data_IF_326209471366
#
_entry.id   IF_326209471366
#
_cell.length_a   1.000
_cell.length_b   1.000
_cell.length_c   1.000
_cell.angle_alpha   90.00
_cell.angle_beta   90.00
_cell.angle_gamma   90.00
#
_symmetry.space_group_name_H-M   'P 1'
#
loop_
_entity.id
_entity.type
_entity.pdbx_description
1 polymer ?
#
# COMPACT_ATOMS: atom_id res chain seq x y z
N UNK A 1 12.09 0.03 4.13
CA UNK A 1 10.56 -0.75 3.45
C UNK A 1 10.58 -0.57 2.03
N UNK A 2 10.94 0.35 0.80
CA UNK A 2 10.86 0.24 -0.66
C UNK A 2 11.25 -0.92 -1.20
N UNK A 3 12.29 -1.15 -1.12
CA UNK A 3 13.18 -2.69 -1.92
C UNK A 3 12.02 -3.92 -1.45
N UNK A 4 11.44 -4.40 -0.32
CA UNK A 4 10.87 -4.84 0.25
C UNK A 4 9.57 -5.33 -0.40
N UNK A 5 8.43 -4.20 -0.22
CA UNK A 5 7.83 -3.97 -1.33
C UNK A 5 7.45 -4.06 -2.73
N UNK A 6 8.76 -3.49 -3.25
CA UNK A 6 9.16 -3.99 -4.63
C UNK A 6 9.11 -5.43 -5.11
N UNK A 7 10.26 -6.08 -4.05
CA UNK A 7 9.88 -7.65 -4.55
C UNK A 7 8.67 -8.08 -4.16
N UNK A 8 7.99 -7.81 -3.26
CA UNK A 8 6.86 -8.43 -3.09
C UNK A 8 5.75 -7.88 -4.29
N UNK A 9 5.93 -6.67 -4.72
CA UNK A 9 4.70 -6.54 -5.67
C UNK A 9 5.30 -7.45 -7.13
N UNK A 10 6.54 -7.83 -7.61
CA UNK A 10 6.85 -8.86 -8.96
C UNK A 10 6.14 -10.10 -7.91
N UNK A 11 6.59 -10.60 -6.86
CA UNK A 11 6.01 -11.66 -6.57
C UNK A 11 4.70 -12.21 -6.55
N UNK A 12 4.10 -10.85 -6.28
CA UNK A 12 2.71 -10.74 -6.43
C UNK A 12 1.41 -10.83 -7.98
N UNK A 13 2.87 -10.01 -8.60
CA UNK A 13 2.83 -9.80 -10.64
C UNK A 13 2.82 -11.42 -10.63
N UNK A 14 3.85 -12.23 -10.80
CA UNK A 14 4.21 -13.76 -11.04
C UNK A 14 3.40 -14.36 -10.69
N UNK A 15 2.17 -14.59 -9.91
CA UNK A 15 0.56 -15.46 -9.26
C UNK A 15 -0.24 -14.87 -9.85
N UNK A 16 0.07 -13.66 -10.67
CA UNK A 16 -1.49 -13.62 -11.22
C UNK A 16 -2.29 -12.29 -10.69
N UNK A 17 -1.56 -11.62 -9.69
CA UNK A 17 -2.38 -10.39 -9.20
C UNK A 17 -1.91 -9.07 -9.48
N UNK A 18 -2.90 -8.06 -9.92
CA UNK A 18 -3.02 -6.67 -10.60
C UNK A 18 -2.38 -5.95 -9.21
N UNK A 19 -0.92 -5.78 -9.14
CA UNK A 19 -0.48 -4.67 -8.24
C UNK A 19 0.28 -3.66 -8.46
N UNK A 20 -0.09 -2.34 -7.97
CA UNK A 20 0.84 -1.25 -8.26
C UNK A 20 1.97 -0.78 -6.82
N UNK A 21 3.13 -0.39 -7.15
CA UNK A 21 3.97 -0.49 -5.83
C UNK A 21 4.90 0.50 -6.33
N UNK A 22 4.45 1.86 -5.38
CA UNK A 22 4.95 3.46 -5.78
C UNK A 22 6.12 3.59 -4.65
N UNK A 23 6.97 4.57 -4.61
CA UNK A 23 8.10 4.92 -3.67
C UNK A 23 7.75 6.68 -3.69
N UNK A 24 7.28 7.31 -4.10
CA UNK A 24 6.70 8.62 -4.53
C UNK A 24 5.73 8.55 -3.17
N UNK A 25 5.92 9.27 -2.01
CA UNK A 25 4.77 9.41 -1.00
C UNK A 25 3.36 10.44 -1.65
N UNK A 26 3.65 11.16 -2.37
CA UNK A 26 2.11 11.62 -3.12
C UNK A 26 2.15 10.74 -3.84
N UNK A 27 2.34 10.13 -4.51
CA UNK A 27 1.76 9.40 -5.76
C UNK A 27 0.88 8.06 -4.65
N UNK A 28 1.60 7.71 -3.79
CA UNK A 28 1.02 6.88 -2.75
C UNK A 28 -0.06 7.10 -2.21
N UNK A 29 -0.33 8.11 -1.57
CA UNK A 29 -1.47 9.05 -1.14
C UNK A 29 -2.64 9.21 -2.06
N UNK A 30 -2.23 9.85 -3.41
CA UNK A 30 -3.25 9.87 -4.76
C UNK A 30 -4.20 8.06 -4.98
N UNK A 31 -2.83 7.04 -4.82
CA UNK A 31 -3.55 5.62 -5.03
C UNK A 31 -4.54 5.58 -3.53
N UNK A 32 -4.11 5.48 -2.66
CA UNK A 32 -4.70 4.99 -1.55
C UNK A 32 -6.21 5.92 -1.39
N UNK A 33 -6.55 7.09 -1.79
CA UNK A 33 -7.47 7.57 -2.59
C UNK A 33 -8.64 7.17 -3.52
N UNK A 34 -7.72 6.86 -4.59
CA UNK A 34 -8.27 6.48 -5.85
C UNK A 34 -8.91 4.52 -5.44
N UNK A 35 -8.54 3.87 -4.18
CA UNK A 35 -8.37 2.48 -3.86
C UNK A 35 -10.45 2.89 -3.17
N UNK A 36 -11.08 1.26 -3.76
CA UNK A 36 -12.38 1.26 -3.19
C UNK A 36 -12.35 -0.28 -2.43
N UNK A 37 -13.72 -0.20 -2.28
CA UNK A 37 -14.25 -1.50 -1.78
C UNK A 37 -14.00 -2.70 -2.11
N UNK A 38 -13.52 -3.74 -2.06
CA UNK A 38 -12.60 -4.87 -2.63
C UNK A 38 -11.42 -5.07 -3.07
N UNK A 39 -10.47 -3.58 -3.44
CA UNK A 39 -9.07 -3.31 -3.41
C UNK A 39 -8.37 -3.98 -1.77
N UNK A 40 -6.80 -3.94 -2.44
CA UNK A 40 -6.40 -3.89 -0.85
C UNK A 40 -5.09 -3.36 -1.18
N UNK A 41 -4.44 -2.53 0.29
CA UNK A 41 -3.23 -1.84 0.56
C UNK A 41 -2.12 -2.23 1.67
N UNK A 42 -1.50 -2.53 0.96
CA UNK A 42 -0.11 -3.48 1.81
C UNK A 42 0.75 -2.13 2.09
N UNK A 43 0.47 -1.99 3.55
CA UNK A 43 1.32 -0.86 4.12
C UNK A 43 2.88 -1.49 4.56
N UNK A 44 3.82 -1.34 4.18
CA UNK A 44 5.04 -1.71 4.68
C UNK A 44 6.24 -0.47 5.23
N UNK A 45 6.38 -0.64 6.97
CA UNK A 45 7.03 0.40 7.18
C UNK A 45 7.68 -0.30 8.69
N UNK A 46 9.41 -0.50 8.36
CA UNK A 46 9.64 -0.58 10.11
C UNK A 46 9.07 -0.35 11.02
N UNK A 47 9.03 0.82 11.47
CA UNK A 47 8.69 1.57 12.45
C UNK A 47 7.43 1.29 12.79
N UNK A 48 6.37 1.37 12.13
CA UNK A 48 4.90 1.34 11.84
C UNK A 48 4.19 2.48 12.10
N UNK A 49 4.77 3.68 12.13
CA UNK A 49 4.71 5.18 12.57
C UNK A 49 4.92 6.31 12.03
N UNK A 50 5.48 5.86 10.78
CA UNK A 50 5.87 6.95 9.86
C UNK A 50 4.29 7.08 9.42
N UNK A 51 4.19 8.49 9.88
CA UNK A 51 2.97 9.57 9.63
C UNK A 51 2.43 9.35 8.36
N UNK A 52 3.31 9.62 7.00
CA UNK A 52 2.85 9.61 5.77
C UNK A 52 2.28 7.98 5.29
N UNK A 53 2.59 7.03 5.60
CA UNK A 53 2.24 5.46 5.89
C UNK A 53 1.04 5.66 6.25
N UNK A 54 1.31 6.15 7.60
CA UNK A 54 -0.43 5.65 8.81
C UNK A 54 -1.28 6.74 7.77
N UNK A 55 -1.03 7.92 7.43
CA UNK A 55 -2.11 8.62 6.67
C UNK A 55 -2.48 7.89 5.53
N UNK A 56 -2.18 7.19 4.32
CA UNK A 56 -2.25 6.73 3.33
C UNK A 56 -3.23 5.30 4.19
N UNK A 57 -2.56 4.45 4.49
CA UNK A 57 -3.20 3.76 5.44
C UNK A 57 -4.66 3.74 5.89
N UNK A 58 -4.90 5.32 6.54
CA UNK A 58 -6.12 5.63 6.82
C UNK A 58 -6.75 5.76 5.72
N UNK A 59 -6.69 6.87 4.63
CA UNK A 59 -7.35 6.91 3.31
C UNK A 59 -7.72 5.68 2.75
N UNK A 60 -7.12 4.69 2.77
CA UNK A 60 -7.56 3.43 1.46
C UNK A 60 -8.85 3.22 2.46
N UNK A 61 -8.33 2.73 3.98
CA UNK A 61 -9.19 2.38 4.93
C UNK A 61 -10.62 3.26 4.50
N UNK A 62 -10.69 4.32 4.82
CA UNK A 62 -11.80 5.47 4.39
C UNK A 62 -13.04 5.45 3.39
N UNK A 63 -11.60 4.80 2.15
CA UNK A 63 -12.56 4.04 0.59
C UNK A 63 -13.45 2.87 0.81
N UNK A 64 -12.75 2.27 2.09
CA UNK A 64 -13.33 0.80 1.59
C UNK A 64 -12.57 -0.35 1.59
N UNK A 65 -11.06 -0.12 0.96
CA UNK A 65 -10.34 -1.17 0.78
C UNK A 65 -9.54 -1.85 2.20
N UNK A 66 -9.19 -2.83 1.82
CA UNK A 66 -8.82 -3.56 3.11
C UNK A 66 -7.21 -3.30 3.07
N UNK A 67 -7.06 -2.83 4.44
CA UNK A 67 -5.42 -2.28 4.41
C UNK A 67 -4.97 -3.52 5.23
N UNK A 68 -3.45 -3.82 5.06
CA UNK A 68 -2.78 -5.12 5.26
C UNK A 68 -1.33 -4.10 6.25
N UNK A 69 -0.75 -4.10 7.05
CA UNK A 69 0.11 -3.50 7.61
C UNK A 69 0.92 -4.76 8.09
N UNK A 70 2.57 -4.67 7.19
CA UNK A 70 3.98 -5.22 7.81
C UNK A 70 4.43 -4.62 8.36
N UNK A 71 5.35 -4.29 9.65
CA UNK A 71 5.81 -3.45 10.34
C UNK A 71 6.65 -4.34 11.03
#
# INVERSE_FOLDING_TARGET
SALVGRDLSFKLMKIGYRVACEADTHVQATVSQALKKGDVQIAISYSGSKKEIVLCAEAARKQGATVIAIT
#
